data_IF_415354845812
#
_entry.id   IF_415354845812
#
_cell.length_a   1.000
_cell.length_b   1.000
_cell.length_c   1.000
_cell.angle_alpha   90.00
_cell.angle_beta   90.00
_cell.angle_gamma   90.00
#
_symmetry.space_group_name_H-M   'P 1'
#
loop_
_entity.id
_entity.type
_entity.pdbx_description
1 polymer ?
#
# COMPACT_ATOMS: atom_id res chain seq x y z
N UNK A 1 29.14 38.64 -37.63
CA UNK A 1 28.16 39.54 -37.11
C UNK A 1 26.95 39.01 -36.69
N UNK A 2 25.43 38.80 -35.66
CA UNK A 2 24.74 37.83 -35.50
C UNK A 2 23.29 38.66 -36.60
N UNK A 3 22.26 38.21 -36.67
CA UNK A 3 20.68 38.52 -36.88
C UNK A 3 20.12 37.67 -37.63
N UNK A 4 18.39 38.08 -37.04
CA UNK A 4 17.81 37.15 -38.23
C UNK A 4 17.16 35.97 -37.94
N UNK A 5 16.58 36.40 -37.06
CA UNK A 5 16.12 34.74 -36.32
C UNK A 5 14.84 34.42 -37.03
N UNK A 6 14.48 33.19 -37.07
CA UNK A 6 13.09 32.79 -37.63
C UNK A 6 13.85 31.38 -36.98
N UNK A 7 12.52 31.15 -35.89
CA UNK A 7 13.24 29.50 -35.22
C UNK A 7 12.64 28.39 -35.69
N UNK A 8 13.63 27.23 -35.58
CA UNK A 8 14.99 27.23 -34.66
C UNK A 8 14.98 27.01 -33.05
N UNK A 9 15.89 25.60 -32.79
CA UNK A 9 16.55 25.54 -31.30
C UNK A 9 16.66 26.48 -30.40
N UNK A 10 16.85 27.66 -30.69
CA UNK A 10 17.31 28.63 -29.97
C UNK A 10 16.85 29.17 -28.83
N UNK A 11 15.04 29.36 -28.93
CA UNK A 11 13.92 29.83 -28.13
C UNK A 11 13.85 28.74 -26.95
N UNK A 12 13.75 27.15 -27.06
CA UNK A 12 13.88 26.36 -26.10
C UNK A 12 15.30 26.64 -25.48
N UNK A 13 16.34 27.75 -25.56
CA UNK A 13 17.45 27.64 -25.51
C UNK A 13 17.34 28.73 -24.12
N UNK A 14 16.90 29.93 -24.65
CA UNK A 14 16.95 31.24 -23.91
C UNK A 14 15.60 30.95 -22.95
N UNK A 15 14.35 29.98 -22.86
CA UNK A 15 14.01 29.65 -21.62
C UNK A 15 14.44 29.41 -20.95
N UNK A 16 15.42 27.99 -20.96
CA UNK A 16 16.31 26.99 -19.76
C UNK A 16 17.37 28.34 -19.22
N UNK A 17 17.60 29.39 -19.88
CA UNK A 17 18.27 30.09 -19.17
C UNK A 17 17.90 31.34 -18.03
N UNK A 18 16.57 30.76 -18.14
CA UNK A 18 16.07 32.52 -17.18
C UNK A 18 15.51 31.96 -15.89
N UNK A 19 15.02 31.19 -15.59
CA UNK A 19 15.13 30.77 -13.94
C UNK A 19 15.44 29.81 -13.58
N UNK A 20 17.27 30.10 -13.63
CA UNK A 20 18.14 28.77 -13.15
C UNK A 20 18.30 28.25 -11.84
N UNK A 21 17.11 28.37 -10.99
CA UNK A 21 17.61 27.09 -9.85
C UNK A 21 16.76 25.83 -9.85
N UNK A 22 15.49 25.72 -10.27
CA UNK A 22 14.48 24.80 -10.14
C UNK A 22 14.91 23.45 -10.71
N UNK A 23 15.12 23.26 -12.25
CA UNK A 23 16.00 22.55 -13.09
C UNK A 23 17.23 22.26 -12.28
N UNK A 24 17.97 23.46 -12.81
CA UNK A 24 18.33 24.73 -12.61
C UNK A 24 17.16 25.55 -13.74
N UNK A 25 16.11 26.35 -13.76
CA UNK A 25 14.60 26.05 -13.95
C UNK A 25 14.33 26.67 -15.55
N UNK A 26 13.68 26.50 -16.44
CA UNK A 26 12.92 26.60 -18.04
C UNK A 26 12.42 28.19 -17.49
N UNK A 27 11.39 28.09 -18.48
CA UNK A 27 10.93 28.61 -19.66
C UNK A 27 9.42 29.67 -18.43
N UNK A 28 10.30 31.14 -18.38
CA UNK A 28 9.48 32.43 -18.69
C UNK A 28 9.98 32.81 -19.57
N UNK A 29 9.84 33.62 -20.54
CA UNK A 29 8.80 33.57 -21.32
C UNK A 29 8.93 32.90 -22.82
N UNK A 30 7.51 32.82 -23.13
CA UNK A 30 7.64 32.02 -24.54
C UNK A 30 8.57 32.18 -25.90
N UNK A 31 8.63 31.64 -27.07
CA UNK A 31 7.58 30.65 -27.64
C UNK A 31 7.40 29.30 -28.04
N UNK A 32 8.20 28.91 -27.72
CA UNK A 32 8.89 27.49 -28.03
C UNK A 32 8.08 26.37 -27.52
N UNK A 33 6.64 25.93 -27.58
CA UNK A 33 5.33 25.79 -26.68
C UNK A 33 5.36 24.09 -26.47
N UNK A 34 5.99 23.59 -26.95
CA UNK A 34 4.82 22.49 -26.89
C UNK A 34 5.91 20.90 -26.59
N UNK A 35 6.97 20.73 -27.54
CA UNK A 35 7.67 19.03 -27.26
C UNK A 35 8.49 18.67 -26.08
N UNK A 36 8.75 19.56 -25.27
CA UNK A 36 10.02 19.66 -24.04
C UNK A 36 8.72 18.29 -22.40
N UNK A 37 7.38 18.73 -22.74
CA UNK A 37 6.78 17.94 -22.07
C UNK A 37 6.30 16.56 -22.47
N UNK A 38 6.30 16.01 -23.96
CA UNK A 38 5.83 14.80 -24.36
C UNK A 38 7.41 13.35 -24.53
N UNK A 39 8.47 14.76 -24.05
CA UNK A 39 9.78 13.71 -24.15
C UNK A 39 9.93 13.42 -22.42
N UNK A 40 8.86 13.71 -21.19
CA UNK A 40 8.44 13.23 -20.19
C UNK A 40 7.69 12.08 -20.42
N UNK A 41 6.41 12.59 -21.45
CA UNK A 41 5.12 11.37 -21.17
C UNK A 41 5.25 10.90 -22.27
N UNK A 42 5.73 9.76 -22.14
CA UNK A 42 5.76 8.45 -22.57
C UNK A 42 4.67 7.57 -22.75
N UNK A 43 4.37 7.59 -23.89
CA UNK A 43 3.22 6.80 -24.65
C UNK A 43 3.19 5.94 -26.08
N UNK A 44 2.54 5.17 -26.20
CA UNK A 44 2.46 4.58 -27.45
C UNK A 44 2.85 4.67 -28.78
N UNK A 45 2.40 6.78 -28.67
CA UNK A 45 2.64 7.37 -30.54
C UNK A 45 4.00 8.18 -30.05
N UNK A 46 4.47 8.34 -28.84
CA UNK A 46 5.80 8.90 -28.80
C UNK A 46 6.99 8.59 -28.58
N UNK A 47 6.74 7.28 -27.49
CA UNK A 47 7.56 5.62 -27.66
C UNK A 47 7.88 5.40 -29.18
N UNK A 48 9.52 5.37 -29.57
CA UNK A 48 10.23 4.67 -30.62
C UNK A 48 9.47 5.45 -31.62
N UNK A 49 9.49 6.73 -31.93
CA UNK A 49 8.63 7.64 -32.67
C UNK A 49 10.09 9.18 -32.96
N UNK A 50 10.70 8.74 -34.01
CA UNK A 50 11.32 10.14 -34.75
C UNK A 50 12.65 10.96 -33.66
N UNK A 51 13.02 10.14 -32.82
CA UNK A 51 14.59 10.63 -31.84
C UNK A 51 15.49 10.48 -32.80
N UNK A 52 16.74 11.02 -32.63
CA UNK A 52 17.85 11.12 -32.72
C UNK A 52 18.60 11.96 -31.35
N UNK A 53 20.14 10.76 -31.46
CA UNK A 53 20.72 11.91 -30.47
C UNK A 53 21.80 12.50 -31.53
N UNK A 54 22.73 13.23 -30.83
CA UNK A 54 23.66 14.12 -31.27
C UNK A 54 25.12 13.63 -30.84
N UNK A 55 26.23 13.68 -31.49
CA UNK A 55 27.61 13.05 -31.24
C UNK A 55 27.61 13.71 -29.88
N UNK A 56 28.07 12.52 -28.54
CA UNK A 56 27.44 12.94 -27.25
C UNK A 56 28.76 12.92 -27.05
N UNK A 57 28.93 13.88 -25.78
CA UNK A 57 29.31 13.88 -24.39
C UNK A 57 27.88 14.33 -23.29
N UNK A 58 27.10 13.98 -22.59
CA UNK A 58 26.31 13.53 -21.81
C UNK A 58 26.65 13.65 -19.99
N UNK A 59 26.15 14.86 -19.64
CA UNK A 59 26.37 15.18 -18.06
C UNK A 59 24.92 15.30 -17.33
N UNK A 60 23.39 15.80 -18.68
CA UNK A 60 22.70 15.08 -18.46
C UNK A 60 21.50 15.88 -18.99
N UNK A 61 20.36 15.03 -19.61
CA UNK A 61 19.03 14.79 -19.74
C UNK A 61 18.52 13.76 -19.28
N UNK A 62 18.92 12.95 -17.78
CA UNK A 62 19.01 12.56 -17.03
C UNK A 62 19.13 10.67 -17.96
N UNK A 63 20.61 10.51 -18.19
CA UNK A 63 21.54 11.13 -19.09
C UNK A 63 21.37 11.52 -20.23
N UNK A 64 20.30 10.83 -21.26
CA UNK A 64 20.09 11.49 -22.12
C UNK A 64 18.60 10.50 -22.33
N UNK A 65 17.38 10.61 -21.63
CA UNK A 65 16.08 9.29 -21.17
C UNK A 65 16.91 8.31 -21.30
N UNK A 66 17.68 8.64 -20.06
CA UNK A 66 18.76 7.46 -19.50
C UNK A 66 19.19 6.32 -20.41
N UNK A 67 19.81 7.42 -21.74
CA UNK A 67 20.59 6.81 -23.35
C UNK A 67 19.73 6.02 -23.78
N UNK A 68 18.19 6.72 -23.94
CA UNK A 68 16.99 6.26 -24.72
C UNK A 68 16.09 4.64 -24.05
N UNK A 69 15.87 5.00 -23.25
CA UNK A 69 14.83 3.55 -22.51
C UNK A 69 16.23 2.78 -22.74
N UNK A 70 16.98 2.83 -21.97
CA UNK A 70 17.96 1.31 -22.13
C UNK A 70 18.58 0.71 -23.05
N UNK A 71 18.54 0.76 -24.02
CA UNK A 71 19.42 0.42 -24.82
C UNK A 71 19.70 -1.60 -25.15
N UNK A 72 18.55 -2.07 -26.07
CA UNK A 72 17.48 -1.83 -26.02
C UNK A 72 16.65 -3.18 -25.75
N UNK A 73 16.23 -3.01 -24.28
CA UNK A 73 14.57 -4.06 -23.04
C UNK A 73 13.78 -3.99 -23.92
N UNK A 74 13.12 -4.75 -24.62
CA UNK A 74 11.95 -5.29 -24.34
C UNK A 74 10.99 -5.22 -23.38
N UNK A 75 11.98 -5.55 -21.86
CA UNK A 75 10.91 -5.30 -20.27
C UNK A 75 10.24 -4.17 -21.13
N UNK A 76 10.94 -2.99 -21.47
CA UNK A 76 10.26 -1.66 -21.34
C UNK A 76 9.14 -1.31 -22.08
N UNK A 77 9.48 -1.81 -23.34
CA UNK A 77 8.50 -1.73 -24.85
C UNK A 77 7.09 -2.32 -23.76
N UNK A 78 7.12 -3.71 -23.18
CA UNK A 78 6.20 -4.42 -22.28
C UNK A 78 5.38 -3.53 -21.23
N UNK A 79 6.11 -2.62 -20.54
CA UNK A 79 5.45 -1.38 -19.46
C UNK A 79 4.75 -1.26 -20.50
N UNK A 80 4.57 -0.19 -21.37
CA UNK A 80 3.89 0.82 -22.68
C UNK A 80 2.90 -0.12 -23.46
N UNK A 81 2.93 -1.60 -23.73
CA UNK A 81 1.77 -2.63 -24.15
C UNK A 81 1.04 -3.02 -23.11
N UNK A 82 1.61 -2.97 -21.67
CA UNK A 82 0.81 -3.60 -20.74
C UNK A 82 0.20 -2.09 -20.12
N UNK A 83 0.54 -0.98 -20.46
CA UNK A 83 -0.08 0.21 -20.05
C UNK A 83 -1.12 0.80 -20.87
N UNK A 84 -2.67 1.47 -20.11
CA UNK A 84 -3.53 1.51 -20.96
C UNK A 84 -3.17 3.14 -20.91
N UNK A 85 -2.25 3.65 -20.55
CA UNK A 85 -2.37 5.52 -19.92
C UNK A 85 -0.76 5.96 -20.35
N UNK A 86 -0.37 6.80 -20.73
CA UNK A 86 0.98 7.29 -20.78
C UNK A 86 1.57 7.06 -19.55
N UNK A 87 2.58 7.15 -19.22
CA UNK A 87 4.10 7.42 -18.13
C UNK A 87 4.86 8.56 -18.11
N UNK A 88 4.89 9.11 -16.90
CA UNK A 88 5.73 9.85 -16.58
C UNK A 88 7.38 9.31 -16.21
N UNK A 89 8.20 10.09 -17.60
CA UNK A 89 9.83 9.53 -16.54
C UNK A 89 9.95 10.79 -15.62
N UNK A 90 10.63 10.12 -14.24
CA UNK A 90 10.80 10.90 -13.26
C UNK A 90 12.37 10.97 -12.76
N UNK A 91 12.91 11.39 -13.18
CA UNK A 91 14.80 11.45 -13.04
C UNK A 91 14.72 11.55 -11.66
N UNK A 92 15.71 10.41 -10.60
CA UNK A 92 15.69 10.03 -9.61
C UNK A 92 16.19 11.20 -8.28
N UNK A 93 16.86 11.91 -9.52
CA UNK A 93 17.26 13.82 -8.18
C UNK A 93 16.24 14.19 -7.74
N UNK A 94 14.58 13.80 -8.46
CA UNK A 94 13.40 14.82 -8.00
C UNK A 94 12.85 14.03 -6.40
N UNK A 95 13.83 12.52 -6.27
CA UNK A 95 13.15 12.01 -5.04
C UNK A 95 13.67 12.55 -3.57
N UNK A 96 13.87 13.65 -2.75
CA UNK A 96 14.08 13.59 -1.91
C UNK A 96 13.86 12.55 -0.74
N UNK A 97 15.19 12.42 0.30
CA UNK A 97 14.70 11.41 1.33
C UNK A 97 14.03 10.19 1.21
N UNK A 98 14.91 8.78 0.76
CA UNK A 98 14.28 7.69 -0.02
C UNK A 98 14.03 6.94 1.46
N UNK A 99 12.81 6.86 1.74
CA UNK A 99 12.72 5.73 3.32
C UNK A 99 12.07 4.39 2.64
N UNK A 100 13.24 3.25 2.95
CA UNK A 100 12.34 1.98 3.07
C UNK A 100 11.20 1.78 3.88
N UNK A 101 10.84 1.18 3.00
CA UNK A 101 9.32 0.45 3.60
C UNK A 101 9.37 -1.11 4.21
N UNK A 102 9.00 -2.00 4.71
CA UNK A 102 9.17 -3.11 5.32
C UNK A 102 9.23 -4.34 3.97
N UNK A 103 10.13 -4.90 3.31
CA UNK A 103 10.53 -5.74 2.22
C UNK A 103 9.55 -6.68 2.13
N UNK A 104 9.32 -7.10 0.76
CA UNK A 104 8.32 -8.51 0.31
C UNK A 104 9.51 -9.16 -0.45
N UNK A 105 9.17 -10.58 -0.66
CA UNK A 105 9.47 -11.44 -1.57
C UNK A 105 9.87 -11.27 -3.07
N UNK A 106 8.67 -9.81 -3.50
CA UNK A 106 8.70 -9.61 -4.29
C UNK A 106 9.07 -7.90 -4.43
N UNK A 107 9.85 -7.05 -4.03
CA UNK A 107 10.57 -6.34 -4.03
C UNK A 107 10.70 -5.15 -3.56
N UNK A 108 11.82 -4.20 -3.43
CA UNK A 108 11.45 -3.42 -2.16
C UNK A 108 10.35 -2.30 -2.68
N UNK A 109 9.75 -1.68 -1.67
CA UNK A 109 9.39 -0.18 -1.59
C UNK A 109 9.57 1.00 -0.96
N UNK A 110 10.45 2.18 -1.33
CA UNK A 110 10.68 3.73 -1.08
C UNK A 110 9.89 4.47 -1.10
N UNK A 111 9.35 5.21 0.25
CA UNK A 111 9.17 6.47 -0.19
C UNK A 111 9.62 7.60 -0.48
N UNK A 112 8.70 8.38 -0.52
CA UNK A 112 9.71 9.89 -0.85
C UNK A 112 9.06 10.89 -1.22
N UNK A 113 9.24 12.14 -1.34
CA UNK A 113 8.78 13.43 -1.82
C UNK A 113 9.71 13.48 -2.70
N UNK A 114 8.49 13.11 -3.80
CA UNK A 114 9.10 13.72 -5.19
C UNK A 114 9.13 15.38 -5.26
N UNK A 115 10.04 16.12 -5.76
CA UNK A 115 10.14 17.58 -5.90
C UNK A 115 9.69 17.57 -7.06
N UNK A 116 8.14 17.83 -7.89
CA UNK A 116 8.30 17.79 -9.12
C UNK A 116 8.34 19.43 -9.52
N UNK A 117 9.39 19.68 -10.43
CA UNK A 117 10.57 21.13 -10.35
C UNK A 117 9.28 21.98 -11.22
N UNK A 118 8.70 22.24 -11.66
CA UNK A 118 7.72 23.14 -12.10
C UNK A 118 6.37 23.15 -11.43
N UNK A 119 6.50 22.58 -9.91
CA UNK A 119 5.80 22.65 -8.72
C UNK A 119 6.22 23.21 -7.53
N UNK A 120 5.98 24.17 -7.45
CA UNK A 120 6.27 24.79 -5.97
C UNK A 120 5.87 23.39 -4.61
N UNK A 121 5.03 22.51 -4.53
CA UNK A 121 4.62 21.61 -3.66
C UNK A 121 5.16 20.24 -3.94
N UNK A 122 5.93 19.86 -3.40
CA UNK A 122 6.44 17.98 -3.13
C UNK A 122 5.19 17.11 -3.40
N UNK A 123 4.94 16.34 -3.86
CA UNK A 123 4.29 14.93 -4.13
C UNK A 123 5.10 13.81 -3.44
N UNK A 124 4.09 13.37 -2.67
CA UNK A 124 4.05 12.23 -1.39
C UNK A 124 4.15 11.19 -2.56
N UNK A 125 5.27 9.88 -2.93
CA UNK A 125 5.43 9.01 -3.92
C UNK A 125 5.61 8.02 -3.35
N UNK A 126 5.48 6.71 -3.82
CA UNK A 126 6.09 5.54 -3.87
C UNK A 126 6.46 4.76 -4.79
N UNK A 127 7.62 4.39 -4.42
CA UNK A 127 8.51 3.69 -5.80
C UNK A 127 8.92 2.32 -5.24
N UNK A 128 8.10 1.43 -6.11
CA UNK A 128 8.21 -0.29 -6.13
C UNK A 128 9.75 -0.76 -7.16
N UNK A 129 10.81 -0.77 -6.83
CA UNK A 129 11.71 -1.49 -7.13
C UNK A 129 11.06 -2.92 -7.63
N UNK A 130 12.04 -3.36 -8.69
CA UNK A 130 11.14 -4.06 -9.99
C UNK A 130 12.58 -4.89 -10.55
N UNK A 131 12.56 -6.24 -10.32
CA UNK A 131 13.60 -7.26 -11.29
C UNK A 131 12.95 -7.72 -12.50
N UNK A 132 11.60 -7.97 -12.03
CA UNK A 132 11.31 -8.67 -13.27
C UNK A 132 9.57 -7.43 -13.54
N UNK A 133 9.61 -7.05 -14.68
CA UNK A 133 8.52 -6.20 -15.14
C UNK A 133 7.38 -6.82 -15.77
N UNK A 134 7.55 -7.94 -16.45
CA UNK A 134 6.24 -8.93 -16.66
C UNK A 134 5.36 -9.21 -16.31
N UNK A 135 5.81 -9.40 -14.38
CA UNK A 135 5.13 -10.60 -13.49
C UNK A 135 4.61 -9.00 -12.83
N UNK A 136 3.99 -7.70 -13.50
CA UNK A 136 3.95 -6.55 -12.49
C UNK A 136 2.44 -6.20 -12.88
N UNK A 137 1.47 -5.45 -12.29
CA UNK A 137 0.58 -4.60 -12.30
C UNK A 137 0.83 -3.06 -12.28
N UNK A 138 0.28 -2.64 -13.85
CA UNK A 138 0.84 -1.13 -14.18
C UNK A 138 -0.63 -0.16 -13.64
N UNK A 139 -1.49 -0.52 -13.14
CA UNK A 139 -2.74 -0.13 -12.84
C UNK A 139 -2.27 0.84 -11.61
N UNK A 140 -2.69 2.40 -11.55
CA UNK A 140 -2.11 3.30 -10.51
C UNK A 140 -1.21 3.65 -10.65
N UNK A 141 0.14 3.08 -11.49
CA UNK A 141 1.52 3.80 -11.58
C UNK A 141 1.17 4.59 -12.47
N UNK A 142 2.05 5.77 -12.34
CA UNK A 142 2.21 7.44 -12.37
C UNK A 142 3.09 7.72 -13.58
N UNK A 143 4.36 6.88 -13.38
CA UNK A 143 5.47 7.38 -13.82
C UNK A 143 6.46 5.95 -13.62
N UNK A 144 7.59 6.22 -13.94
CA UNK A 144 8.91 5.42 -14.38
C UNK A 144 9.77 5.76 -13.38
N UNK A 145 10.81 5.49 -13.08
CA UNK A 145 12.41 5.65 -13.13
C UNK A 145 13.45 4.83 -13.10
N UNK A 146 14.77 4.90 -12.83
CA UNK A 146 15.59 4.08 -13.20
C UNK A 146 16.81 4.25 -12.65
N UNK A 147 17.53 3.67 -11.75
CA UNK A 147 18.88 3.62 -11.36
C UNK A 147 19.97 2.21 -11.94
N UNK A 148 21.20 2.79 -12.03
CA UNK A 148 22.22 1.95 -12.11
C UNK A 148 22.64 1.06 -11.35
N UNK A 149 22.84 -0.13 -11.52
CA UNK A 149 22.89 -1.11 -10.54
C UNK A 149 24.64 -1.34 -10.30
N UNK A 150 25.01 -0.77 -8.80
CA UNK A 150 26.24 -1.06 -8.12
C UNK A 150 26.43 -2.51 -8.58
N UNK A 151 25.89 -3.40 -8.33
CA UNK A 151 26.27 -5.29 -8.40
C UNK A 151 25.37 -6.05 -9.07
N UNK A 152 24.85 -5.43 -10.39
CA UNK A 152 24.27 -6.11 -11.18
C UNK A 152 24.59 -5.46 -12.78
N UNK A 153 24.28 -5.99 -13.58
CA UNK A 153 24.90 -5.49 -15.24
C UNK A 153 24.07 -5.04 -15.98
N UNK A 154 22.88 -5.22 -14.95
CA UNK A 154 21.05 -4.22 -15.73
C UNK A 154 20.82 -3.26 -14.71
N UNK A 155 20.24 -2.73 -15.45
CA UNK A 155 19.54 -1.39 -14.59
C UNK A 155 18.46 -1.98 -13.40
N UNK A 156 18.59 -0.88 -12.38
CA UNK A 156 16.88 -0.93 -11.46
C UNK A 156 16.30 -0.25 -11.91
N UNK A 157 14.85 -0.89 -12.28
CA UNK A 157 13.30 -0.09 -12.17
C UNK A 157 12.80 0.38 -11.37
N UNK A 158 12.06 1.27 -11.33
CA UNK A 158 11.52 1.89 -10.49
C UNK A 158 9.79 1.99 -10.98
N UNK A 159 8.73 1.39 -10.37
CA UNK A 159 7.45 1.85 -10.78
C UNK A 159 7.17 2.68 -9.43
N UNK A 160 6.30 4.05 -10.25
CA UNK A 160 6.44 5.33 -9.19
C UNK A 160 4.73 5.22 -9.32
N UNK A 161 3.51 5.09 -8.34
CA UNK A 161 2.56 5.64 -8.10
C UNK A 161 2.46 6.76 -7.00
N UNK A 162 1.48 7.73 -7.06
CA UNK A 162 1.41 8.46 -5.62
C UNK A 162 1.31 7.79 -4.17
N UNK A 163 1.91 7.92 -3.26
CA UNK A 163 1.86 7.11 -2.30
C UNK A 163 0.28 7.38 -1.48
N UNK A 164 0.09 6.25 -0.83
CA UNK A 164 -1.08 6.12 -0.30
C UNK A 164 -1.26 7.20 1.12
N UNK A 165 -1.81 7.61 1.35
CA UNK A 165 -2.18 8.17 3.24
C UNK A 165 -1.58 6.79 4.06
N UNK A 166 -1.88 5.60 3.98
CA UNK A 166 -2.64 4.59 5.43
C UNK A 166 -2.29 3.72 4.47
N UNK A 167 -2.16 2.28 4.79
CA UNK A 167 -2.74 1.01 4.87
C UNK A 167 -4.10 0.36 5.55
N UNK A 168 -4.41 -0.34 5.05
CA UNK A 168 -5.85 -0.70 6.31
C UNK A 168 -5.58 -1.16 7.26
N UNK A 169 -4.19 -2.07 7.02
CA UNK A 169 -3.28 -2.49 8.35
C UNK A 169 -3.09 -1.49 9.15
N UNK A 170 -2.73 -0.51 8.80
CA UNK A 170 -2.48 0.82 10.06
C UNK A 170 -3.35 1.61 10.30
N UNK A 171 -4.71 1.57 9.86
CA UNK A 171 -6.16 2.36 9.89
C UNK A 171 -6.92 1.40 10.85
N UNK A 172 -7.00 0.24 10.73
CA UNK A 172 -7.27 -1.03 11.43
C UNK A 172 -7.72 -0.59 12.61
N UNK A 173 -6.12 -0.26 13.27
CA UNK A 173 -5.93 -0.49 14.85
C UNK A 173 -7.20 0.37 15.39
N UNK A 174 -7.68 1.82 14.33
CA UNK A 174 -8.34 3.13 15.35
C UNK A 174 -9.91 2.76 15.24
N UNK A 175 -10.12 1.23 14.86
CA UNK A 175 -11.72 1.37 15.11
C UNK A 175 -12.27 2.04 16.54
N UNK A 176 -11.39 1.82 17.61
CA UNK A 176 -11.83 2.22 18.91
C UNK A 176 -12.86 3.84 18.61
N UNK A 177 -12.25 4.12 17.49
CA UNK A 177 -12.95 6.07 17.60
C UNK A 177 -13.80 5.94 16.33
N UNK A 178 -14.07 4.79 15.61
CA UNK A 178 -14.77 5.34 14.67
C UNK A 178 -16.65 4.70 14.95
N UNK A 179 -16.83 5.39 13.39
CA UNK A 179 -18.94 5.17 13.80
C UNK A 179 -19.51 3.69 13.10
N UNK A 180 -20.51 3.28 13.36
CA UNK A 180 -20.80 2.37 12.56
C UNK A 180 -20.87 2.39 10.97
N UNK A 181 -21.06 3.69 10.28
CA UNK A 181 -21.16 4.24 9.65
C UNK A 181 -20.24 4.82 8.77
N UNK A 182 -18.95 4.60 9.35
CA UNK A 182 -17.46 4.81 8.58
C UNK A 182 -17.01 3.39 9.10
N UNK A 183 -17.01 2.33 9.79
CA UNK A 183 -17.27 0.83 9.51
C UNK A 183 -17.86 0.30 7.73
N UNK A 184 -18.96 0.94 8.31
CA UNK A 184 -19.78 0.20 7.28
C UNK A 184 -19.84 0.86 5.83
N UNK A 185 -18.57 2.17 5.31
CA UNK A 185 -18.44 3.08 4.48
C UNK A 185 -17.00 1.98 4.09
N UNK A 186 -16.52 1.71 4.37
CA UNK A 186 -14.69 1.08 4.42
C UNK A 186 -14.88 -0.13 4.00
N UNK A 187 -15.62 -1.05 4.52
CA UNK A 187 -16.07 -2.14 4.80
C UNK A 187 -16.63 -2.71 2.98
N UNK A 188 -17.59 -1.41 2.87
CA UNK A 188 -18.34 -1.27 1.51
C UNK A 188 -17.23 -1.04 0.34
N UNK A 189 -16.31 -0.40 0.51
CA UNK A 189 -15.08 0.56 -0.45
C UNK A 189 -14.30 -0.98 -0.53
N UNK A 190 -14.04 -1.60 0.74
CA UNK A 190 -13.03 -2.29 0.36
C UNK A 190 -14.08 -3.91 -0.12
N UNK A 191 -15.21 -4.21 -0.18
CA UNK A 191 -16.24 -4.94 -1.06
C UNK A 191 -16.00 -4.61 -2.89
N UNK A 192 -16.58 -3.35 -2.41
CA UNK A 192 -16.29 -2.91 -3.97
C UNK A 192 -15.30 -3.15 -5.00
N UNK A 193 -14.10 -3.00 -4.41
CA UNK A 193 -12.51 -2.91 -4.86
C UNK A 193 -12.53 -4.51 -5.27
N UNK A 194 -13.01 -5.67 -4.29
CA UNK A 194 -12.86 -6.75 -4.19
C UNK A 194 -13.72 -7.23 -5.63
N UNK A 195 -15.28 -6.86 -5.55
CA UNK A 195 -16.55 -6.41 -6.60
C UNK A 195 -15.83 -6.84 -7.88
N UNK A 196 -15.28 -5.28 -8.09
CA UNK A 196 -14.71 -4.90 -9.18
C UNK A 196 -13.68 -5.43 -10.26
N UNK A 197 -13.01 -6.38 -9.06
CA UNK A 197 -12.15 -7.57 -9.67
C UNK A 197 -12.44 -8.85 -9.81
N UNK A 198 -13.66 -9.08 -9.46
CA UNK A 198 -14.00 -10.37 -9.70
C UNK A 198 -15.03 -10.45 -11.21
N UNK A 199 -15.51 -9.30 -10.67
CA UNK A 199 -16.12 -8.82 -12.57
C UNK A 199 -15.08 -8.71 -13.45
N UNK A 200 -14.40 -8.69 -13.55
CA UNK A 200 -13.33 -8.65 -15.30
C UNK A 200 -12.92 -10.24 -14.89
N UNK A 201 -13.26 -11.72 -14.03
CA UNK A 201 -12.90 -12.97 -14.04
C UNK A 201 -11.78 -13.00 -13.16
N UNK A 202 -11.22 -11.49 -12.29
CA UNK A 202 -10.30 -11.98 -11.96
C UNK A 202 -9.98 -12.13 -10.34
N UNK A 203 -9.18 -12.80 -9.77
CA UNK A 203 -9.30 -12.54 -8.34
C UNK A 203 -7.59 -12.35 -7.54
N UNK A 204 -8.00 -11.49 -6.05
CA UNK A 204 -6.68 -11.04 -5.77
C UNK A 204 -5.64 -11.70 -4.52
N UNK A 205 -4.59 -12.12 -5.27
CA UNK A 205 -3.50 -13.60 -4.78
C UNK A 205 -2.92 -13.61 -3.27
N UNK A 206 -3.29 -12.46 -2.91
CA UNK A 206 -2.47 -12.10 -1.55
C UNK A 206 -3.39 -11.20 -0.67
N UNK A 207 -4.85 -11.09 -0.56
CA UNK A 207 -5.50 -10.15 0.35
C UNK A 207 -5.80 -9.92 1.37
N UNK A 208 -5.44 -8.77 1.88
CA UNK A 208 -4.75 -9.03 3.51
C UNK A 208 -5.30 -7.10 3.36
N UNK A 209 -5.44 -6.75 5.02
CA UNK A 209 -4.97 -5.47 5.29
C UNK A 209 -3.83 -4.57 4.68
N UNK A 210 -3.00 -5.11 4.87
CA UNK A 210 -1.68 -4.63 4.17
C UNK A 210 -1.76 -4.42 2.73
N UNK A 211 -2.33 -5.23 1.96
CA UNK A 211 -2.36 -4.90 0.41
C UNK A 211 -3.55 -4.54 -0.03
N UNK A 212 -4.63 -3.49 1.32
CA UNK A 212 -4.73 -1.90 0.74
C UNK A 212 -4.96 -1.10 1.08
N UNK A 213 -4.81 -0.45 0.26
CA UNK A 213 -4.01 0.79 -0.10
C UNK A 213 -5.10 2.15 0.34
N UNK A 214 -5.28 3.49 0.96
CA UNK A 214 -5.95 4.19 0.97
C UNK A 214 -5.61 5.89 0.94
N UNK A 215 -6.23 6.32 0.08
CA UNK A 215 -5.84 7.81 -0.94
C UNK A 215 -6.98 8.87 -0.74
N UNK A 216 -6.79 9.77 0.42
CA UNK A 216 -7.99 10.49 0.28
C UNK A 216 -9.16 9.51 0.39
N UNK A 217 -10.30 9.16 -0.19
CA UNK A 217 -11.62 8.65 -0.28
C UNK A 217 -11.76 7.62 -0.92
N UNK A 218 -10.28 6.97 -1.67
CA UNK A 218 -9.90 5.88 -2.46
C UNK A 218 -9.55 4.79 -1.78
N UNK A 219 -9.59 3.52 -1.97
CA UNK A 219 -9.11 2.25 -1.64
C UNK A 219 -8.84 1.77 -2.95
N UNK A 220 -7.64 1.21 -3.14
CA UNK A 220 -6.82 0.61 -4.16
C UNK A 220 -6.17 -1.08 -3.63
N UNK A 221 -6.28 -2.13 -4.40
CA UNK A 221 -5.83 -3.28 -4.10
C UNK A 221 -4.88 -3.82 -4.61
N UNK A 222 -3.56 -3.97 -3.94
CA UNK A 222 -2.07 -3.79 -4.31
C UNK A 222 -1.28 -5.24 -4.00
N UNK A 223 -0.23 -5.79 -4.83
CA UNK A 223 0.31 -7.39 -4.34
C UNK A 223 -0.19 -8.11 -5.18
N UNK A 224 -1.17 -7.72 -6.26
CA UNK A 224 -1.67 -8.32 -7.18
C UNK A 224 -0.80 -8.80 -8.02
N UNK A 225 -1.25 -10.66 -8.35
CA UNK A 225 -0.03 -11.24 -8.83
C UNK A 225 -0.76 -11.98 -10.38
N UNK A 226 -0.75 -11.64 -11.64
CA UNK A 226 -0.87 -12.51 -12.85
C UNK A 226 0.04 -13.78 -12.66
N UNK A 227 -0.95 -14.80 -12.01
CA UNK A 227 -0.16 -16.27 -11.13
C UNK A 227 0.21 -17.08 -12.10
N UNK A 228 1.45 -17.41 -12.90
CA UNK A 228 1.67 -18.40 -13.08
C UNK A 228 2.44 -19.24 -12.19
N UNK A 229 1.59 -20.31 -11.80
CA UNK A 229 2.13 -21.10 -10.70
C UNK A 229 2.16 -21.39 -9.00
N UNK A 230 0.66 -21.88 -8.64
CA UNK A 230 0.56 -22.27 -7.82
C UNK A 230 0.61 -22.90 -6.53
N UNK A 231 1.71 -21.84 -6.05
CA UNK A 231 2.58 -22.01 -4.40
C UNK A 231 1.37 -20.72 -3.97
N UNK A 232 0.75 -21.17 -2.51
CA UNK A 232 -0.14 -20.54 -1.60
C UNK A 232 1.18 -19.27 -0.84
N UNK A 233 1.06 -18.10 -1.64
CA UNK A 233 1.88 -16.92 -1.00
C UNK A 233 0.44 -15.85 0.05
N UNK A 234 1.24 -15.27 1.15
CA UNK A 234 0.45 -14.42 2.25
C UNK A 234 0.55 -15.09 3.48
N UNK A 235 -0.17 -14.45 4.19
CA UNK A 235 -0.80 -15.06 6.18
C UNK A 235 -1.43 -15.83 5.83
N UNK A 236 -1.03 -16.86 6.36
CA UNK A 236 -2.00 -17.88 7.10
C UNK A 236 -3.53 -17.34 7.34
N UNK A 237 -3.24 -16.83 8.18
CA UNK A 237 -4.95 -16.23 8.93
C UNK A 237 -5.85 -16.02 7.88
N UNK A 238 -5.40 -15.38 6.32
CA UNK A 238 -6.22 -14.86 5.49
C UNK A 238 -6.44 -16.21 4.75
N UNK A 239 -6.28 -16.99 4.59
CA UNK A 239 -6.30 -18.01 3.81
C UNK A 239 -7.77 -19.09 4.01
N UNK A 240 -8.62 -19.03 3.09
CA UNK A 240 -9.98 -20.36 2.86
C UNK A 240 -9.43 -21.42 3.41
N UNK A 241 -10.67 -22.75 4.31
CA UNK A 241 -9.79 -23.28 4.80
C UNK A 241 -9.27 -24.57 3.40
N UNK A 242 -10.25 -24.73 2.21
CA UNK A 242 -10.00 -25.05 0.83
C UNK A 242 -8.35 -24.91 0.77
N UNK A 243 -7.49 -24.28 1.25
CA UNK A 243 -6.31 -23.48 0.60
C UNK A 243 -5.77 -23.70 -0.50
N UNK A 244 -7.09 -23.22 -1.28
CA UNK A 244 -6.71 -22.37 -2.74
C UNK A 244 -6.79 -21.29 -2.96
N UNK A 245 -6.46 -20.57 -4.20
CA UNK A 245 -6.68 -19.03 -4.57
C UNK A 245 -7.48 -18.65 -5.96
N UNK A 246 -8.69 -18.38 -5.49
CA UNK A 246 -9.77 -18.31 -6.23
C UNK A 246 -11.11 -16.87 -5.61
N UNK A 247 -11.70 -16.82 -6.55
CA UNK A 247 -12.61 -15.79 -6.25
C UNK A 247 -13.53 -16.49 -4.59
N UNK A 248 -14.00 -17.15 -4.17
CA UNK A 248 -14.62 -18.13 -3.15
C UNK A 248 -13.63 -17.65 -1.99
N UNK A 249 -12.20 -17.63 -2.24
CA UNK A 249 -11.47 -17.76 -0.66
C UNK A 249 -10.89 -16.37 -0.94
N UNK A 250 -11.24 -15.71 -1.80
CA UNK A 250 -11.26 -14.03 -1.98
C UNK A 250 -12.31 -13.57 -0.73
N UNK A 251 -13.37 -14.44 -1.02
CA UNK A 251 -14.81 -14.00 0.36
C UNK A 251 -14.42 -14.24 1.42
N UNK A 252 -13.36 -15.36 1.88
CA UNK A 252 -13.52 -15.54 3.33
C UNK A 252 -12.43 -14.62 3.71
N UNK A 253 -11.36 -14.22 3.03
CA UNK A 253 -10.29 -13.03 3.03
C UNK A 253 -11.04 -11.65 3.24
N UNK A 254 -12.25 -11.65 2.74
CA UNK A 254 -13.08 -10.33 2.87
C UNK A 254 -13.63 -10.56 4.33
N UNK A 255 -14.24 -11.39 4.53
CA UNK A 255 -14.84 -12.35 5.72
C UNK A 255 -14.16 -11.63 6.53
N UNK A 256 -12.82 -11.72 6.93
CA UNK A 256 -11.69 -11.75 7.65
C UNK A 256 -11.88 -10.01 7.82
N UNK A 257 -11.50 -9.49 6.37
CA UNK A 257 -11.41 -7.86 6.81
C UNK A 257 -12.07 -7.64 7.53
N UNK A 258 -13.49 -7.64 6.83
CA UNK A 258 -14.94 -7.10 7.49
C UNK A 258 -14.92 -7.36 9.28
N UNK A 259 -14.68 -8.49 9.85
CA UNK A 259 -14.81 -8.84 10.95
C UNK A 259 -13.31 -7.89 11.59
N UNK A 260 -12.10 -7.69 11.38
CA UNK A 260 -11.59 -6.89 11.46
C UNK A 260 -11.60 -5.32 11.76
N UNK A 261 -12.24 -4.71 10.40
CA UNK A 261 -12.73 -3.59 10.64
C UNK A 261 -13.43 -3.22 11.91
N UNK A 262 -14.33 -4.34 11.92
CA UNK A 262 -15.69 -4.35 13.44
C UNK A 262 -14.96 -4.09 14.59
N UNK A 263 -13.52 -5.29 14.77
CA UNK A 263 -13.08 -5.80 15.69
C UNK A 263 -11.66 -5.26 16.20
N UNK A 264 -11.27 -4.19 15.27
CA UNK A 264 -10.06 -3.44 15.38
C UNK A 264 -9.16 -4.25 15.52
N UNK A 265 -8.94 -5.99 15.17
CA UNK A 265 -7.68 -6.54 15.55
C UNK A 265 -7.18 -6.80 14.42
N UNK A 266 -5.79 -6.68 14.24
CA UNK A 266 -4.52 -7.01 13.20
C UNK A 266 -4.17 -8.08 13.41
N UNK A 267 -3.74 -9.35 12.26
CA UNK A 267 -2.66 -10.42 12.81
C UNK A 267 -1.32 -9.86 12.45
N UNK A 268 -0.76 -10.62 13.50
CA UNK A 268 0.61 -10.40 13.62
C UNK A 268 0.81 -11.18 12.45
N UNK A 269 2.23 -10.63 11.77
CA UNK A 269 3.35 -10.88 10.73
C UNK A 269 3.66 -12.49 10.64
N UNK A 270 4.43 -12.78 11.56
CA UNK A 270 5.43 -13.77 12.04
C UNK A 270 5.20 -14.88 12.93
N UNK A 271 3.98 -14.40 13.96
CA UNK A 271 4.29 -14.98 15.31
C UNK A 271 2.92 -16.03 15.12
N UNK A 272 3.18 -17.16 15.85
CA UNK A 272 2.23 -18.57 15.99
C UNK A 272 0.88 -17.56 16.27
N UNK A 273 -0.14 -17.65 15.61
CA UNK A 273 -1.71 -16.76 15.98
C UNK A 273 -1.98 -17.73 17.18
N UNK A 274 -1.87 -17.11 18.64
CA UNK A 274 -2.85 -17.96 19.72
C UNK A 274 -4.01 -17.85 19.12
N UNK A 275 -4.86 -18.77 19.11
CA UNK A 275 -6.05 -19.07 18.71
C UNK A 275 -7.43 -18.76 19.35
N UNK A 276 -6.78 -19.00 21.04
CA UNK A 276 -7.92 -17.88 21.73
C UNK A 276 -7.90 -16.00 22.01
N UNK A 277 -6.90 -15.93 21.89
CA UNK A 277 -6.45 -14.14 21.56
C UNK A 277 -7.07 -13.87 20.61
N UNK A 278 -6.46 -14.24 19.25
CA UNK A 278 -6.53 -13.88 17.91
C UNK A 278 -8.29 -14.07 17.22
N UNK A 279 -9.13 -15.35 18.08
CA UNK A 279 -10.33 -16.13 17.43
C UNK A 279 -11.22 -14.98 17.21
N UNK A 280 -11.79 -15.51 15.71
CA UNK A 280 -12.57 -14.94 15.13
C UNK A 280 -13.81 -15.43 15.34
N UNK A 281 -14.62 -14.43 16.06
CA UNK A 281 -16.01 -14.85 16.88
C UNK A 281 -17.29 -13.89 16.97
N UNK A 282 -17.94 -13.94 17.65
CA UNK A 282 -19.18 -12.67 17.61
C UNK A 282 -18.85 -11.53 18.57
N UNK A 283 -18.97 -10.41 17.99
CA UNK A 283 -18.92 -9.22 18.58
C UNK A 283 -19.94 -9.01 19.67
N UNK A 284 -19.65 -7.94 20.63
CA UNK A 284 -20.84 -7.40 21.67
C UNK A 284 -20.94 -6.21 21.16
N UNK A 285 -21.83 -5.70 21.18
CA UNK A 285 -22.56 -4.27 21.31
C UNK A 285 -21.77 -4.07 19.73
N UNK A 286 -22.66 -4.50 18.99
CA UNK A 286 -22.42 -4.66 17.10
C UNK A 286 -23.52 -5.14 16.59
N UNK A 287 -23.62 -4.41 15.18
CA UNK A 287 -24.65 -5.22 14.09
C UNK A 287 -24.68 -6.63 13.61
N UNK A 288 -25.73 -6.84 13.86
CA UNK A 288 -25.95 -8.32 13.62
C UNK A 288 -26.18 -9.02 12.47
N UNK A 289 -26.52 -7.92 11.74
CA UNK A 289 -26.72 -7.59 10.13
C UNK A 289 -24.95 -8.05 9.76
N UNK A 290 -24.24 -7.19 10.08
CA UNK A 290 -23.05 -6.86 9.58
C UNK A 290 -22.33 -8.11 10.28
N UNK A 291 -22.65 -8.83 11.19
CA UNK A 291 -21.79 -10.26 11.92
C UNK A 291 -22.32 -11.08 11.13
N UNK A 292 -23.63 -11.71 10.72
CA UNK A 292 -24.32 -12.37 10.09
C UNK A 292 -23.51 -12.69 8.66
N UNK A 293 -23.37 -10.94 7.95
CA UNK A 293 -22.67 -11.10 6.62
C UNK A 293 -21.04 -11.40 6.76
N UNK A 294 -20.49 -11.39 7.56
CA UNK A 294 -18.89 -11.29 8.19
C UNK A 294 -19.04 -13.07 7.96
N UNK A 295 -20.00 -13.45 9.04
CA UNK A 295 -19.94 -14.80 9.12
C UNK A 295 -20.26 -15.97 8.32
N UNK A 296 -21.15 -15.15 7.33
CA UNK A 296 -21.37 -16.28 5.88
C UNK A 296 -20.34 -16.23 5.14
N UNK A 297 -19.23 -14.93 5.07
CA UNK A 297 -18.13 -14.78 4.24
C UNK A 297 -17.16 -16.11 4.61
N UNK A 298 -16.99 -16.09 6.22
CA UNK A 298 -16.55 -16.99 6.61
C UNK A 298 -16.68 -18.84 6.99
N UNK A 299 -18.17 -19.16 6.14
CA UNK A 299 -18.38 -20.29 5.77
C UNK A 299 -16.95 -21.00 5.12
N UNK A 300 -16.77 -22.35 5.91
CA UNK A 300 -16.27 -23.28 5.54
C UNK A 300 -15.89 -24.22 4.46
N UNK A 301 -17.31 -23.80 3.92
CA UNK A 301 -17.57 -24.49 2.20
C UNK A 301 -18.11 -23.57 1.74
N UNK A 302 -17.13 -23.36 0.56
CA UNK A 302 -16.61 -22.17 -0.33
C UNK A 302 -18.40 -22.04 -1.48
N UNK A 303 -19.04 -23.09 -1.47
CA UNK A 303 -20.13 -22.76 -2.15
C UNK A 303 -21.07 -21.82 -1.07
N UNK A 304 -21.27 -21.97 -0.33
CA UNK A 304 -22.39 -21.29 0.73
C UNK A 304 -21.62 -19.14 1.28
N UNK A 305 -20.47 -19.05 0.59
CA UNK A 305 -20.00 -17.67 0.71
C UNK A 305 -20.64 -17.18 -0.58
N UNK A 306 -21.46 -15.66 0.21
CA UNK A 306 -22.14 -14.90 -0.89
C UNK A 306 -20.91 -14.20 -2.05
N UNK A 307 -21.34 -14.11 -3.20
CA UNK A 307 -20.54 -13.32 -3.98
C UNK A 307 -20.17 -11.63 -3.47
N UNK A 308 -19.25 -11.02 -4.27
CA UNK A 308 -18.63 -10.08 -3.84
C UNK A 308 -19.63 -8.61 -3.83
N UNK A 309 -20.35 -9.13 -5.39
CA UNK A 309 -21.98 -7.95 -5.23
C UNK A 309 -22.55 -8.51 -4.38
N UNK A 310 -22.95 -9.45 -3.56
CA UNK A 310 -23.79 -9.67 -3.01
C UNK A 310 -23.51 -9.21 -1.02
N UNK A 311 -22.36 -9.13 -1.01
CA UNK A 311 -21.35 -8.73 -0.05
C UNK A 311 -21.94 -6.56 0.01
N UNK A 312 -21.32 -6.00 -1.17
CA UNK A 312 -22.03 -4.81 -1.54
C UNK A 312 -23.07 -4.61 -1.35
N UNK A 313 -24.28 -5.48 -1.89
CA UNK A 313 -25.62 -5.19 -1.54
C UNK A 313 -26.12 -5.11 -0.03
N UNK A 314 -25.53 -6.38 0.51
CA UNK A 314 -25.40 -6.38 1.96
C UNK A 314 -25.43 -5.42 2.89
N UNK A 315 -23.99 -4.59 2.44
CA UNK A 315 -23.55 -3.71 3.40
C UNK A 315 -24.76 -2.41 3.55
N UNK A 316 -24.91 -1.81 1.71
CA UNK A 316 -25.41 -1.03 1.64
C UNK A 316 -27.06 -0.94 2.03
N UNK A 317 -27.82 -2.55 2.27
CA UNK A 317 -29.13 -2.71 2.99
C UNK A 317 -28.64 -2.00 4.33
N UNK A 318 -27.67 -2.70 5.36
CA UNK A 318 -27.04 -2.41 6.43
C UNK A 318 -27.16 -0.96 6.67
N UNK A 319 -26.25 -0.44 5.78
CA UNK A 319 -26.32 1.08 5.83
C UNK A 319 -27.87 2.22 5.50
N UNK A 320 -28.48 1.45 4.81
CA UNK A 320 -29.98 2.04 4.92
C UNK A 320 -30.73 1.55 6.09
N UNK A 321 -30.68 0.56 6.43
CA UNK A 321 -31.47 0.23 7.79
C UNK A 321 -31.73 1.09 9.41
N UNK A 322 -30.33 2.16 9.10
CA UNK A 322 -30.18 2.68 10.13
C UNK A 322 -30.38 2.59 11.51
N UNK A 323 -30.47 1.47 12.26
CA UNK A 323 -30.71 0.55 13.65
C UNK A 323 -30.02 0.63 14.76
N UNK A 324 -29.75 2.01 14.96
CA UNK A 324 -29.28 2.90 15.84
C UNK A 324 -29.48 2.90 17.47
N UNK A 325 -29.58 1.65 17.82
CA UNK A 325 -30.14 1.28 19.12
C UNK A 325 -28.27 0.51 20.28
N UNK A 326 -27.49 0.81 18.82
CA UNK A 326 -26.23 0.29 19.56
C UNK A 326 -25.32 1.22 19.93
N UNK A 327 -24.69 1.07 21.23
CA UNK A 327 -23.85 1.98 22.28
C UNK A 327 -22.74 2.27 21.15
N UNK A 328 -22.22 2.93 20.56
CA UNK A 328 -21.33 3.40 20.02
C UNK A 328 -19.89 3.36 21.20
N UNK A 329 -20.32 4.09 22.53
CA UNK A 329 -19.45 3.82 23.79
C UNK A 329 -18.98 2.34 24.14
N UNK A 330 -19.86 1.95 24.21
CA UNK A 330 -20.05 -0.40 24.33
C UNK A 330 -18.97 -0.32 23.41
N UNK A 331 -18.93 -0.76 22.05
CA UNK A 331 -18.23 -1.01 20.90
C UNK A 331 -16.60 -0.55 21.09
N UNK A 332 -16.93 0.88 21.15
CA UNK A 332 -15.40 1.45 22.03
C UNK A 332 -14.59 0.69 22.80
N UNK A 333 -15.52 0.64 23.46
CA UNK A 333 -14.64 -0.15 25.19
C UNK A 333 -14.71 -1.53 24.90
N UNK A 334 -15.55 -2.66 24.19
CA UNK A 334 -15.06 -3.72 23.75
C UNK A 334 -13.51 -3.65 22.69
N UNK A 335 -13.37 -2.95 21.86
CA UNK A 335 -12.54 -2.87 20.34
C UNK A 335 -10.62 -2.51 21.21
N UNK A 336 -11.22 -1.77 22.50
CA UNK A 336 -10.01 -1.49 23.46
C UNK A 336 -9.41 -2.60 24.64
N UNK A 337 -10.75 -3.49 24.73
CA UNK A 337 -10.24 -4.48 25.65
C UNK A 337 -9.88 -5.68 24.91
N UNK A 338 -10.30 -6.07 23.39
CA UNK A 338 -9.58 -6.65 22.94
C UNK A 338 -8.07 -6.75 22.55
N UNK A 339 -7.81 -5.11 22.51
CA UNK A 339 -6.62 -4.96 22.09
C UNK A 339 -5.56 -4.86 23.05
N UNK A 340 -5.80 -4.20 24.42
CA UNK A 340 -5.15 -4.90 25.80
C UNK A 340 -4.90 -6.21 26.35
N UNK A 341 -5.48 -7.11 25.92
CA UNK A 341 -5.52 -8.29 25.78
C UNK A 341 -4.59 -9.14 24.72
N UNK A 342 -4.73 -8.29 23.61
CA UNK A 342 -3.44 -8.29 22.93
C UNK A 342 -1.98 -7.83 22.69
N UNK A 343 -2.42 -6.61 23.30
CA UNK A 343 -0.87 -6.37 23.91
C UNK A 343 -0.13 -6.84 25.30
N UNK A 344 -1.17 -7.64 26.04
CA UNK A 344 -0.37 -8.48 27.16
C UNK A 344 0.43 -9.81 26.54
N UNK A 345 -0.51 -10.69 25.78
CA UNK A 345 -0.04 -11.88 24.94
C UNK A 345 1.08 -11.11 24.48
N UNK A 346 1.12 -10.09 23.57
CA UNK A 346 2.60 -9.82 22.63
C UNK A 346 3.64 -9.36 23.41
N UNK A 347 3.71 -9.00 24.81
CA UNK A 347 4.83 -8.69 25.77
C UNK A 347 5.16 -9.76 26.40
N UNK A 348 3.90 -11.03 27.03
CA UNK A 348 3.89 -12.47 27.89
C UNK A 348 4.82 -13.12 26.36
N UNK A 349 4.90 -13.01 25.05
CA UNK A 349 5.49 -13.74 24.22
C UNK A 349 6.63 -13.83 24.51
N UNK A 350 7.35 -12.84 24.54
CA UNK A 350 9.17 -12.46 24.49
C UNK A 350 9.68 -12.33 22.94
N UNK A 351 8.89 -12.32 21.71
CA UNK A 351 9.25 -12.89 20.34
C UNK A 351 9.96 -11.34 20.21
N UNK A 352 10.33 -11.22 19.53
CA UNK A 352 11.67 -9.94 18.69
C UNK A 352 10.47 -8.87 18.01
N UNK A 353 9.12 -9.36 17.50
CA UNK A 353 8.07 -8.78 16.61
C UNK A 353 6.88 -8.69 17.11
N UNK A 354 6.60 -8.56 18.47
CA UNK A 354 6.27 -7.84 19.45
C UNK A 354 6.17 -6.36 19.67
N UNK A 355 6.95 -5.90 19.93
CA UNK A 355 7.78 -4.49 19.94
C UNK A 355 7.18 -3.52 18.30
N UNK A 356 7.48 -4.37 17.38
CA UNK A 356 6.85 -3.66 15.94
C UNK A 356 5.38 -3.78 16.49
N UNK A 357 4.55 -4.95 16.69
CA UNK A 357 3.13 -4.67 16.81
C UNK A 357 2.10 -3.91 17.72
N UNK A 358 3.09 -3.60 18.41
CA UNK A 358 2.63 -2.71 19.71
C UNK A 358 2.89 -1.37 19.26
N UNK A 359 3.70 -1.03 18.36
CA UNK A 359 4.03 0.44 17.65
C UNK A 359 2.70 0.87 16.59
N UNK A 360 2.67 -0.65 15.94
CA UNK A 360 1.45 -0.49 15.20
C UNK A 360 0.20 -0.05 15.92
N UNK A 361 -0.39 -0.49 17.28
CA UNK A 361 -1.15 -0.27 17.97
C UNK A 361 -1.58 0.76 18.60
N UNK A 362 -0.47 1.77 18.52
CA UNK A 362 -0.58 3.31 19.10
C UNK A 362 -0.38 4.09 17.81
N UNK A 363 -0.10 3.35 16.38
CA UNK A 363 -0.51 4.22 15.56
C UNK A 363 -1.71 4.79 14.84
N UNK A 364 -1.99 5.88 14.82
CA UNK A 364 -3.19 7.04 14.61
C UNK A 364 -3.93 6.78 15.90
N UNK A 365 -3.75 5.86 16.89
CA UNK A 365 -4.21 6.04 18.67
C UNK A 365 -4.42 7.34 19.18
N UNK A 366 -5.65 7.58 19.98
CA UNK A 366 -5.71 8.17 20.87
C UNK A 366 -4.68 8.77 21.94
N UNK A 367 -4.13 10.02 22.21
CA UNK A 367 -3.80 10.13 23.94
C UNK A 367 -4.03 9.24 24.61
N UNK A 368 -4.79 9.40 25.20
CA UNK A 368 -5.67 8.11 26.22
C UNK A 368 -5.32 6.95 26.11
N UNK A 369 -5.69 6.61 24.79
CA UNK A 369 -5.23 4.92 23.89
C UNK A 369 -3.53 4.52 24.17
N UNK A 370 -2.75 5.68 23.70
CA UNK A 370 -1.28 5.53 23.66
C UNK A 370 -1.02 5.24 25.25
N UNK A 371 -1.55 6.25 25.99
CA UNK A 371 -0.82 6.84 27.32
C UNK A 371 -1.41 5.19 28.09
N UNK A 372 -2.28 4.85 27.79
CA UNK A 372 -3.05 3.08 28.18
C UNK A 372 -2.15 2.25 27.95
N UNK A 373 -1.80 1.77 26.48
CA UNK A 373 -0.17 1.32 26.32
C UNK A 373 0.89 1.11 26.69
N UNK A 374 1.05 2.69 27.08
CA UNK A 374 2.27 2.52 27.30
C UNK A 374 2.53 2.35 29.04
N UNK A 375 1.56 2.55 29.84
CA UNK A 375 1.39 2.11 31.04
C UNK A 375 1.24 0.33 31.29
N UNK A 376 0.45 0.14 30.33
CA UNK A 376 0.50 -1.49 30.60
C UNK A 376 1.97 -2.17 30.36
N UNK A 377 2.68 -1.78 29.32
CA UNK A 377 4.09 -1.65 28.84
C UNK A 377 5.21 -1.50 30.08
N UNK A 378 5.14 -0.83 30.61
CA UNK A 378 5.64 -0.90 31.95
C UNK A 378 5.24 -0.88 33.07
N UNK A 379 3.96 -1.71 33.39
CA UNK A 379 3.69 -2.41 33.93
C UNK A 379 3.82 -3.64 33.90
N UNK A 380 4.07 -4.58 33.10
CA UNK A 380 3.94 -5.75 32.91
C UNK A 380 6.04 -5.39 32.78
N UNK A 381 6.65 -4.65 31.91
CA UNK A 381 8.00 -4.28 32.98
C UNK A 381 8.72 -4.71 34.18
N UNK A 382 7.78 -4.06 34.96
CA UNK A 382 8.24 -3.81 36.30
C UNK A 382 7.65 -5.14 36.84
N UNK A 383 6.94 -6.11 36.66
CA UNK A 383 6.70 -7.39 37.01
C UNK A 383 7.59 -8.50 36.82
N UNK A 384 8.07 -8.51 35.20
CA UNK A 384 8.74 -9.24 34.86
C UNK A 384 10.45 -8.85 35.72
N UNK A 385 11.10 -7.37 36.15
CA UNK A 385 12.39 -7.50 36.81
C UNK A 385 11.81 -7.63 38.47
N UNK A 386 10.49 -8.03 38.91
CA UNK A 386 10.61 -8.29 40.26
C UNK A 386 10.16 -9.99 40.46
N UNK A 387 10.07 -10.34 39.17
CA UNK A 387 10.35 -11.93 39.24
C UNK A 387 12.09 -12.48 39.00
N UNK A 388 13.10 -11.83 37.74
CA UNK A 388 14.43 -12.22 37.78
C UNK A 388 14.91 -11.43 39.02
N UNK A 389 14.20 -10.76 40.18
CA UNK A 389 14.67 -10.48 41.64
C UNK A 389 14.24 -11.68 42.79
N UNK A 390 13.80 -12.20 42.40
CA UNK A 390 13.10 -13.83 43.32
C UNK A 390 13.71 -15.00 43.29
N UNK A 391 14.35 -15.39 41.90
CA UNK A 391 15.17 -16.64 42.10
C UNK A 391 16.12 -16.90 43.51
N UNK A 392 15.48 -17.17 44.73
CA UNK A 392 16.30 -17.75 45.84
C UNK A 392 16.81 -18.87 45.12
N UNK A 393 18.11 -19.47 45.19
CA UNK A 393 18.34 -20.84 44.81
C UNK A 393 17.76 -22.18 45.86
N UNK A 394 16.63 -22.48 45.08
CA UNK A 394 16.05 -23.92 45.72
C UNK A 394 16.92 -24.62 46.15
N UNK A 395 17.54 -25.25 47.07
CA UNK A 395 18.40 -26.76 46.68
C UNK A 395 17.72 -27.59 46.73
N UNK A 396 18.06 -28.67 45.53
CA UNK A 396 18.00 -29.90 45.67
C UNK A 396 18.04 -30.80 46.44
N UNK A 397 16.91 -31.68 47.03
CA UNK A 397 16.89 -32.54 48.04
C UNK A 397 15.79 -33.54 47.37
#
# INVERSE_FOLDING_TARGET
MFDGLNIKKQDAYDYILTHPKEFLDPIRQGNDKENNWDLLLLSRATFMKGWKPTNKEHVSLFDELFNHYFEYPVEVQKIFEASEKPLIWLPPVWFGSLRSLPSSSRGQVYLSQCRVPWKHSSVRVAIRAVDDIIKQCFKNVIGVTAVRSKYRKHHMLGLVSLAADITLEQWIPQADQWSFQRIYRVALMTASAVRDLHNVNMFHSNLQPRNILITGERLELVDQVTLVKSRLYGRYPYFAPELQVNQKSNIFALGIILWQLASGVIFPYSTNVCSYIYRIGPLKHFDTSYQDLFTRCLSKRPERRPTAEQVCNSLIQIMLQNKSIISKQEHSLQVRQKQILITKYLLQSRQEVSLPAIKELMHGATLKKRMMIRAIVSLEAYYESKKDSNDDPIQCG
#
